data_IF_107919821963
#
_entry.id   IF_107919821963
#
_cell.length_a   1.000
_cell.length_b   1.000
_cell.length_c   1.000
_cell.angle_alpha   90.00
_cell.angle_beta   90.00
_cell.angle_gamma   90.00
#
_symmetry.space_group_name_H-M   'P 1'
#
loop_
_entity.id
_entity.type
_entity.pdbx_description
1 polymer ?
#
# COMPACT_ATOMS: atom_id res chain seq x y z
N UNK A 1 -26.57 31.35 65.09
CA UNK A 1 -26.93 30.49 64.25
C UNK A 1 -25.88 29.59 63.24
N UNK A 2 -25.87 28.58 63.30
CA UNK A 2 -24.94 28.11 62.55
C UNK A 2 -23.11 28.09 62.34
N UNK A 3 -22.57 27.22 63.26
CA UNK A 3 -21.26 26.48 62.67
C UNK A 3 -21.60 25.58 61.33
N UNK A 4 -20.24 25.68 60.57
CA UNK A 4 -20.14 24.39 59.96
C UNK A 4 -18.66 24.47 58.81
N UNK A 5 -17.88 24.26 59.33
CA UNK A 5 -17.21 23.31 58.74
C UNK A 5 -16.24 23.35 57.21
N UNK A 6 -15.54 22.68 56.82
CA UNK A 6 -14.46 21.86 57.30
C UNK A 6 -12.83 21.94 56.25
N UNK A 7 -11.78 22.16 57.09
CA UNK A 7 -10.34 21.80 56.02
C UNK A 7 -10.60 20.25 56.08
N UNK A 8 -10.28 20.19 54.79
CA UNK A 8 -9.62 18.62 54.20
C UNK A 8 -8.99 18.60 53.26
N UNK A 9 -8.04 18.64 52.46
CA UNK A 9 -6.62 17.99 52.73
C UNK A 9 -6.74 16.55 52.18
N UNK A 10 -5.78 16.18 51.53
CA UNK A 10 -5.34 15.31 50.74
C UNK A 10 -4.40 15.25 49.65
N UNK A 11 -2.95 15.59 50.11
CA UNK A 11 -1.93 15.16 48.87
C UNK A 11 -2.13 13.32 49.38
N UNK A 12 -1.70 13.37 47.69
CA UNK A 12 -1.14 12.08 47.21
C UNK A 12 -0.15 11.75 46.24
N UNK A 13 1.18 11.71 46.84
CA UNK A 13 2.76 11.42 46.19
C UNK A 13 2.40 10.49 45.60
N UNK A 14 2.44 9.49 44.56
CA UNK A 14 2.88 8.46 44.62
C UNK A 14 4.68 8.52 44.18
N UNK A 15 5.57 7.88 45.16
CA UNK A 15 6.62 7.89 45.26
C UNK A 15 6.54 5.85 45.40
N UNK A 16 7.87 5.00 44.34
CA UNK A 16 7.40 3.90 44.84
C UNK A 16 8.62 3.25 43.42
N UNK A 17 10.03 3.36 44.07
CA UNK A 17 11.18 2.89 43.00
C UNK A 17 11.00 1.04 43.68
N UNK A 18 11.79 0.85 43.21
CA UNK A 18 12.72 -0.57 43.13
C UNK A 18 13.32 -1.32 42.22
N UNK A 19 14.83 -0.89 42.46
CA UNK A 19 16.42 -1.02 41.82
C UNK A 19 16.26 -2.86 41.92
N UNK A 20 17.43 -3.32 41.22
CA UNK A 20 18.49 -4.36 41.42
C UNK A 20 17.83 -6.21 40.94
N UNK A 21 18.98 -6.91 40.63
CA UNK A 21 19.95 -6.38 39.86
C UNK A 21 20.58 -7.92 39.24
N UNK A 22 21.32 -7.50 38.19
CA UNK A 22 22.84 -8.96 37.87
C UNK A 22 22.20 -10.45 38.04
N UNK A 23 22.91 -10.45 37.11
CA UNK A 23 23.69 -12.07 36.79
C UNK A 23 24.13 -12.18 35.18
N UNK A 24 25.41 -11.63 34.91
CA UNK A 24 26.47 -12.78 34.42
C UNK A 24 26.01 -13.51 33.61
N UNK A 25 27.31 -13.92 32.34
CA UNK A 25 28.29 -14.78 31.75
C UNK A 25 27.89 -16.44 31.03
N UNK A 26 27.99 -16.35 29.66
CA UNK A 26 28.97 -17.34 29.39
C UNK A 26 28.73 -18.53 29.33
N UNK A 27 28.37 -19.34 27.79
CA UNK A 27 29.10 -20.49 27.27
C UNK A 27 29.17 -20.71 26.08
N UNK A 28 30.35 -20.47 25.47
CA UNK A 28 30.57 -21.20 24.41
C UNK A 28 31.05 -22.56 24.26
N UNK A 29 30.38 -23.20 23.02
CA UNK A 29 31.12 -24.29 22.75
C UNK A 29 30.32 -25.76 21.89
N UNK A 30 30.50 -25.91 20.73
CA UNK A 30 30.35 -27.09 20.17
C UNK A 30 30.16 -27.30 18.71
N UNK A 31 31.42 -26.61 17.51
CA UNK A 31 31.89 -27.51 16.90
C UNK A 31 31.42 -28.83 15.83
N UNK A 32 31.22 -28.21 14.15
CA UNK A 32 31.32 -29.39 13.16
C UNK A 32 31.77 -28.29 11.56
N UNK A 33 32.69 -27.38 11.43
CA UNK A 33 33.95 -28.25 10.54
C UNK A 33 33.41 -29.02 9.95
N UNK A 34 33.67 -28.70 8.25
CA UNK A 34 33.76 -29.30 7.13
C UNK A 34 34.17 -28.44 6.25
N UNK A 35 35.54 -28.37 6.06
CA UNK A 35 36.13 -27.79 4.90
C UNK A 35 35.63 -26.21 3.98
N UNK A 36 37.20 -25.78 4.33
CA UNK A 36 37.59 -24.66 3.21
C UNK A 36 37.98 -25.18 2.10
N UNK A 37 37.48 -24.84 0.49
CA UNK A 37 38.53 -25.20 -0.68
C UNK A 37 37.93 -23.45 -1.42
N UNK A 38 39.00 -22.79 -0.75
CA UNK A 38 40.38 -22.32 -1.95
C UNK A 38 39.59 -21.99 -3.11
N UNK A 39 39.66 -20.59 -3.53
CA UNK A 39 40.60 -19.60 -4.48
C UNK A 39 39.69 -20.01 -5.78
N UNK A 40 39.26 -18.81 -6.69
CA UNK A 40 39.08 -18.70 -8.04
C UNK A 40 37.67 -17.76 -8.65
N UNK A 41 39.30 -16.73 -8.47
CA UNK A 41 38.26 -15.49 -9.29
C UNK A 41 37.10 -14.49 -9.16
N UNK A 42 37.18 -13.96 -8.66
CA UNK A 42 36.54 -12.13 -8.85
C UNK A 42 36.55 -11.74 -9.65
N UNK A 43 36.36 -12.37 -10.74
CA UNK A 43 36.56 -11.68 -13.04
C UNK A 43 35.67 -10.28 -12.15
N UNK A 44 36.68 -9.73 -12.14
CA UNK A 44 36.14 -8.04 -12.18
C UNK A 44 35.79 -8.15 -14.22
N UNK A 45 34.75 -8.82 -14.44
CA UNK A 45 33.49 -7.81 -15.74
C UNK A 45 33.61 -6.42 -15.45
N UNK A 46 34.82 -5.66 -15.50
CA UNK A 46 34.75 -4.01 -16.02
C UNK A 46 33.77 -4.81 -17.70
N UNK A 47 32.20 -4.71 -16.88
CA UNK A 47 31.58 -4.27 -18.27
C UNK A 47 31.17 -3.18 -18.02
N UNK A 48 32.06 -2.01 -18.90
CA UNK A 48 31.75 -0.57 -19.14
C UNK A 48 29.92 -0.76 -20.00
N UNK A 49 28.92 -1.31 -19.33
CA UNK A 49 27.87 -0.37 -20.18
C UNK A 49 28.30 0.73 -20.97
N UNK A 50 29.08 1.17 -21.92
CA UNK A 50 28.55 2.35 -22.49
C UNK A 50 26.85 2.34 -22.90
N UNK A 51 26.73 3.11 -21.82
CA UNK A 51 25.12 3.84 -22.07
C UNK A 51 25.13 4.42 -23.16
N UNK A 52 25.10 3.86 -24.46
CA UNK A 52 24.20 4.48 -25.47
C UNK A 52 23.07 4.46 -25.36
N UNK A 53 22.61 5.86 -24.51
CA UNK A 53 21.71 7.20 -24.48
C UNK A 53 22.28 7.43 -25.86
N UNK A 54 22.15 6.87 -27.25
CA UNK A 54 21.69 7.75 -28.23
C UNK A 54 20.26 8.07 -27.99
N UNK A 55 20.26 9.20 -27.62
CA UNK A 55 19.14 10.46 -27.91
C UNK A 55 18.99 10.30 -29.34
N UNK A 56 18.24 9.89 -29.88
CA UNK A 56 17.85 9.49 -31.27
C UNK A 56 16.63 10.89 -31.04
N UNK A 57 16.91 12.07 -30.69
CA UNK A 57 16.38 13.15 -31.24
C UNK A 57 15.79 13.00 -32.87
N UNK A 58 14.96 12.26 -32.67
CA UNK A 58 14.35 12.66 -34.23
C UNK A 58 13.34 13.10 -34.06
N UNK A 59 13.68 14.38 -34.66
CA UNK A 59 13.09 15.60 -34.75
C UNK A 59 11.54 14.97 -34.96
N UNK A 60 10.88 15.31 -34.88
CA UNK A 60 9.08 15.15 -35.30
C UNK A 60 9.06 16.42 -35.52
N UNK A 61 8.65 16.05 -36.79
CA UNK A 61 7.71 17.41 -38.00
C UNK A 61 6.75 17.94 -36.89
N UNK A 62 6.80 19.50 -37.26
CA UNK A 62 5.62 19.76 -36.33
C UNK A 62 4.22 19.87 -37.43
N UNK A 63 4.56 19.26 -38.47
CA UNK A 63 2.97 18.43 -39.31
C UNK A 63 2.77 17.29 -38.73
N UNK A 64 3.41 16.60 -38.25
CA UNK A 64 3.24 15.19 -37.37
C UNK A 64 2.35 15.10 -36.44
N UNK A 65 2.91 16.29 -35.44
CA UNK A 65 2.67 16.82 -34.09
C UNK A 65 0.97 16.93 -34.45
N UNK A 66 0.68 17.65 -35.78
CA UNK A 66 -0.44 18.53 -35.76
C UNK A 66 -1.38 17.35 -36.01
N UNK A 67 -1.09 16.38 -36.88
CA UNK A 67 -1.97 14.90 -37.64
C UNK A 67 -2.66 14.26 -36.17
N UNK A 68 -1.07 13.88 -35.13
CA UNK A 68 -1.55 13.16 -34.37
C UNK A 68 -2.67 13.80 -33.50
N UNK A 69 -2.56 15.57 -32.92
CA UNK A 69 -3.37 15.88 -32.46
C UNK A 69 -4.72 15.69 -33.12
N UNK A 70 -5.37 16.19 -34.22
CA UNK A 70 -6.09 15.81 -34.99
C UNK A 70 -6.77 14.43 -34.73
N UNK A 71 -6.14 13.50 -35.08
CA UNK A 71 -6.34 12.02 -34.66
C UNK A 71 -6.87 11.93 -33.31
N UNK A 72 -5.91 12.38 -32.83
CA UNK A 72 -7.01 12.15 -30.84
C UNK A 72 -8.04 13.18 -30.60
N UNK A 73 -8.02 14.62 -31.55
CA UNK A 73 -9.50 14.76 -31.45
C UNK A 73 -10.67 14.05 -32.08
N UNK A 74 -10.45 13.35 -33.07
CA UNK A 74 -11.33 12.73 -33.82
C UNK A 74 -12.00 11.79 -33.11
N UNK A 75 -10.70 10.64 -32.63
CA UNK A 75 -11.48 9.56 -31.82
C UNK A 75 -11.86 10.04 -30.54
N UNK A 76 -11.46 10.90 -29.88
CA UNK A 76 -12.21 11.88 -28.02
C UNK A 76 -13.62 11.90 -28.92
N UNK A 77 -13.86 12.80 -29.72
CA UNK A 77 -15.15 13.40 -30.24
C UNK A 77 -16.07 12.02 -30.83
N UNK A 78 -15.49 10.92 -31.32
CA UNK A 78 -16.40 9.78 -31.53
C UNK A 78 -16.81 8.59 -30.52
N UNK A 79 -15.90 8.78 -29.11
CA UNK A 79 -15.92 8.95 -28.19
C UNK A 79 -16.85 9.17 -27.12
N UNK A 80 -18.25 9.87 -27.84
CA UNK A 80 -19.29 10.28 -26.85
C UNK A 80 -19.71 9.68 -25.80
N UNK A 81 -19.14 9.84 -24.93
CA UNK A 81 -20.07 9.29 -23.48
C UNK A 81 -20.81 10.15 -22.95
N UNK A 82 -22.42 9.89 -22.88
CA UNK A 82 -23.41 10.93 -22.24
C UNK A 82 -22.62 11.57 -20.87
N UNK A 83 -23.10 12.43 -20.60
CA UNK A 83 -22.09 13.61 -18.95
C UNK A 83 -23.33 12.28 -18.45
N UNK A 84 -24.13 11.99 -17.97
CA UNK A 84 -25.02 11.28 -17.24
C UNK A 84 -24.17 10.02 -16.55
N UNK A 85 -23.64 9.21 -17.92
CA UNK A 85 -22.75 8.14 -18.02
C UNK A 85 -21.90 8.04 -17.34
N UNK A 86 -20.87 9.27 -17.50
CA UNK A 86 -19.84 9.78 -16.67
C UNK A 86 -19.64 10.03 -14.68
N UNK A 87 -21.19 10.97 -14.71
CA UNK A 87 -21.38 10.82 -13.22
C UNK A 87 -21.70 9.66 -12.52
N UNK A 88 -22.75 8.76 -13.58
CA UNK A 88 -22.76 7.58 -12.82
C UNK A 88 -21.72 6.91 -12.52
N UNK A 89 -20.63 6.54 -13.32
CA UNK A 89 -19.00 5.64 -13.08
C UNK A 89 -18.37 6.53 -11.96
N UNK A 90 -18.49 7.85 -11.94
CA UNK A 90 -17.81 8.77 -10.46
C UNK A 90 -19.32 8.43 -9.28
N UNK A 91 -19.86 8.41 -9.56
CA UNK A 91 -21.10 7.78 -8.71
C UNK A 91 -20.95 6.15 -7.88
N UNK A 92 -20.48 5.62 -9.04
CA UNK A 92 -20.05 4.13 -8.42
C UNK A 92 -19.03 3.83 -7.87
N UNK A 93 -17.69 4.95 -8.35
CA UNK A 93 -16.50 4.29 -8.01
C UNK A 93 -16.55 5.40 -6.96
N UNK A 94 -17.10 6.25 -5.92
CA UNK A 94 -16.91 6.84 -4.42
C UNK A 94 -17.73 5.57 -3.96
N UNK A 95 -18.79 4.60 -4.45
CA UNK A 95 -19.03 3.50 -3.40
C UNK A 95 -18.32 3.11 -3.16
N UNK A 96 -17.41 2.44 -4.53
CA UNK A 96 -16.32 1.35 -3.88
C UNK A 96 -14.99 1.86 -3.40
N UNK A 97 -14.84 3.03 -3.69
CA UNK A 97 -13.93 4.13 -2.37
C UNK A 97 -14.24 3.94 -1.26
N UNK A 98 -15.29 4.42 -0.51
CA UNK A 98 -16.51 4.19 0.40
C UNK A 98 -15.82 2.95 1.15
N UNK A 99 -16.23 1.60 0.67
CA UNK A 99 -15.80 0.13 0.95
C UNK A 99 -14.34 -0.11 1.37
N UNK A 100 -13.95 0.21 -0.20
CA UNK A 100 -12.06 0.12 -0.02
C UNK A 100 -11.77 0.89 1.51
N UNK A 101 -11.67 1.84 1.94
CA UNK A 101 -11.65 2.84 2.61
C UNK A 101 -12.08 2.39 4.25
N UNK A 102 -13.13 1.27 4.31
CA UNK A 102 -13.97 0.69 5.49
C UNK A 102 -13.37 -0.39 5.74
N UNK A 103 -12.24 -0.93 4.58
CA UNK A 103 -11.74 -2.32 5.18
C UNK A 103 -9.93 -1.66 5.45
N UNK A 104 -9.68 -0.75 4.92
CA UNK A 104 -7.99 -0.40 4.98
C UNK A 104 -8.29 0.22 6.72
N UNK A 105 -9.40 0.96 7.00
CA UNK A 105 -9.27 1.26 8.29
C UNK A 105 -9.64 0.39 9.81
N UNK A 106 -10.11 -0.77 8.85
CA UNK A 106 -11.41 -1.44 10.23
C UNK A 106 -9.96 -3.08 9.94
N UNK A 107 -8.90 -3.45 10.70
CA UNK A 107 -8.22 -4.13 10.61
C UNK A 107 -9.10 -5.79 11.16
N UNK A 108 -10.46 -5.33 11.48
CA UNK A 108 -11.33 -6.46 12.05
C UNK A 108 -11.95 -7.36 10.77
N UNK A 109 -12.26 -5.87 9.73
CA UNK A 109 -13.17 -6.32 8.78
C UNK A 109 -12.32 -6.67 7.99
N UNK A 110 -10.82 -6.04 7.32
CA UNK A 110 -9.99 -6.86 6.75
C UNK A 110 -9.61 -8.76 7.08
N UNK A 111 -9.35 -8.82 8.38
CA UNK A 111 -9.30 -9.92 9.07
C UNK A 111 -9.96 -10.95 8.69
N UNK A 112 -11.82 -10.24 8.69
CA UNK A 112 -12.53 -11.77 8.78
C UNK A 112 -13.04 -11.62 7.03
N UNK A 113 -12.53 -10.48 6.25
CA UNK A 113 -12.25 -10.85 4.73
C UNK A 113 -11.47 -11.48 4.23
N UNK A 114 -9.92 -11.82 4.81
CA UNK A 114 -9.28 -12.76 4.21
C UNK A 114 -9.75 -13.72 4.63
N UNK A 115 -10.23 -14.32 5.85
CA UNK A 115 -11.29 -15.49 6.25
C UNK A 115 -11.89 -16.18 5.36
N UNK A 116 -12.86 -15.26 5.00
CA UNK A 116 -14.08 -15.68 3.79
C UNK A 116 -13.45 -15.66 2.11
N UNK A 117 -12.07 -15.55 2.16
CA UNK A 117 -11.26 -15.34 0.69
C UNK A 117 -10.73 -17.03 0.85
N UNK A 118 -10.53 -17.50 2.48
CA UNK A 118 -9.67 -19.21 2.36
C UNK A 118 -8.30 -18.84 2.90
N UNK A 119 -8.73 -17.12 3.65
CA UNK A 119 -7.19 -17.14 4.54
C UNK A 119 -6.14 -16.29 3.70
N UNK A 120 -5.46 -15.72 4.34
CA UNK A 120 -4.16 -14.29 4.16
C UNK A 120 -3.58 -14.54 2.76
N UNK A 121 -2.95 -16.03 2.77
CA UNK A 121 -1.97 -16.15 1.37
C UNK A 121 -2.48 -16.05 0.33
N UNK A 122 -3.87 -16.18 -0.03
CA UNK A 122 -4.23 -16.16 -1.12
C UNK A 122 -5.35 -15.08 -1.34
N UNK A 123 -5.79 -14.19 -0.26
CA UNK A 123 -6.32 -13.22 -0.47
C UNK A 123 -6.22 -12.32 -1.23
N UNK A 124 -7.24 -11.65 -2.18
CA UNK A 124 -7.24 -10.21 -3.17
C UNK A 124 -7.44 -9.29 -1.59
N UNK A 125 -6.04 -8.35 -1.60
CA UNK A 125 -6.08 -7.30 -1.08
C UNK A 125 -7.17 -6.49 -1.52
N UNK A 126 -7.92 -5.51 -0.83
CA UNK A 126 -8.42 -4.25 -1.03
C UNK A 126 -7.46 -3.25 -1.13
N UNK A 127 -7.62 -2.54 -2.49
CA UNK A 127 -6.74 -1.41 -2.72
C UNK A 127 -7.51 -0.07 -3.11
N UNK A 128 -6.48 1.07 -2.63
CA UNK A 128 -7.95 2.77 -2.94
C UNK A 128 -7.06 3.11 -3.89
N UNK A 129 -7.99 3.82 -4.40
CA UNK A 129 -7.48 4.73 -5.72
C UNK A 129 -6.74 6.05 -4.86
N UNK A 130 -5.38 6.32 -5.80
CA UNK A 130 -4.45 6.62 -5.54
C UNK A 130 -4.11 7.75 -6.69
N UNK A 131 -3.99 9.00 -6.45
CA UNK A 131 -4.01 9.96 -7.73
C UNK A 131 -2.36 9.90 -8.74
N UNK A 132 -1.18 9.74 -7.62
CA UNK A 132 -0.22 9.53 -8.27
C UNK A 132 -0.09 8.52 -9.17
N UNK A 133 -1.49 6.93 -8.74
CA UNK A 133 -1.11 5.82 -9.31
C UNK A 133 -2.19 5.85 -10.82
N UNK A 134 -1.26 6.18 -12.38
CA UNK A 134 -2.43 6.28 -12.98
C UNK A 134 -3.54 4.93 -13.13
N UNK A 135 -3.25 3.60 -13.36
CA UNK A 135 -4.17 2.53 -13.21
C UNK A 135 -5.22 2.29 -11.84
N UNK A 136 -4.87 2.82 -10.82
CA UNK A 136 -5.17 3.05 -9.55
C UNK A 136 -6.97 2.79 -9.74
N UNK A 137 -7.75 3.74 -10.43
CA UNK A 137 -8.77 4.02 -10.43
C UNK A 137 -9.57 2.90 -11.27
N UNK A 138 -8.76 2.11 -11.68
CA UNK A 138 -9.30 1.21 -12.91
C UNK A 138 -8.96 -0.11 -11.72
N UNK A 139 -8.02 -0.41 -10.84
CA UNK A 139 -7.46 -0.89 -10.15
C UNK A 139 -8.32 -1.82 -9.15
N UNK A 140 -9.37 -0.38 -8.64
CA UNK A 140 -9.81 -0.35 -7.20
C UNK A 140 -11.27 -1.13 -7.99
N UNK A 141 -12.02 -0.70 -8.82
CA UNK A 141 -13.50 -1.35 -8.90
C UNK A 141 -13.02 -2.78 -9.23
N UNK A 142 -12.00 -3.02 -10.09
CA UNK A 142 -11.97 -4.74 -10.41
C UNK A 142 -11.61 -5.81 -9.97
N UNK A 143 -11.22 -5.10 -8.55
CA UNK A 143 -10.48 -5.75 -6.81
C UNK A 143 -11.63 -5.92 -6.37
N UNK A 144 -13.22 -5.06 -6.35
CA UNK A 144 -14.04 -5.56 -5.65
C UNK A 144 -15.01 -6.17 -6.22
N UNK A 145 -14.91 -6.24 -8.02
CA UNK A 145 -15.72 -7.17 -8.52
C UNK A 145 -15.39 -8.72 -8.26
N UNK A 146 -14.01 -8.81 -8.18
CA UNK A 146 -13.42 -10.37 -7.66
C UNK A 146 -14.10 -10.76 -6.32
N UNK A 147 -13.57 -9.30 -5.46
CA UNK A 147 -13.96 -9.93 -3.88
C UNK A 147 -15.55 -9.95 -4.06
N UNK A 148 -16.56 -10.26 -4.83
CA UNK A 148 -17.74 -9.90 -4.92
C UNK A 148 -18.66 -11.08 -4.50
N UNK A 149 -18.02 -12.38 -4.29
CA UNK A 149 -18.38 -13.41 -3.33
C UNK A 149 -18.17 -13.01 -2.05
N UNK A 150 -16.80 -12.96 -1.39
CA UNK A 150 -16.56 -12.39 0.07
C UNK A 150 -16.95 -11.62 0.46
N UNK A 151 -17.89 -10.31 0.04
CA UNK A 151 -18.31 -9.32 -0.19
C UNK A 151 -20.21 -9.42 0.46
N UNK A 152 -20.65 -10.63 -0.43
CA UNK A 152 -21.97 -11.05 -0.19
C UNK A 152 -21.76 -11.67 1.15
N UNK A 153 -21.83 -12.76 1.16
CA UNK A 153 -20.64 -13.20 2.84
C UNK A 153 -20.93 -12.50 4.09
N UNK A 154 -20.01 -11.22 3.56
CA UNK A 154 -19.32 -10.44 5.16
C UNK A 154 -20.33 -9.44 5.44
N UNK A 155 -21.66 -9.24 4.41
CA UNK A 155 -22.54 -8.05 5.23
C UNK A 155 -23.98 -9.49 5.09
#
# INVERSE_FOLDING_TARGET
MSVDDAHTGYHSEYTGSSERDDSDAASESGNSEVAAVLLGQTSRGDGSLEGDDSDSDERIDPDEVTAICEQVVEFVQDCEMASDDLEFVRQTDRRFRKLAEYFCRSPKGTNRLDVLQGGRKNAIRVKIDSPTRWNSTMDMPQRMIRLRPALEEFF
#
